data_IF_653840183629
#
_entry.id   IF_653840183629
#
_cell.length_a   1.000
_cell.length_b   1.000
_cell.length_c   1.000
_cell.angle_alpha   90.00
_cell.angle_beta   90.00
_cell.angle_gamma   90.00
#
_symmetry.space_group_name_H-M   'P 1'
#
loop_
_entity.id
_entity.type
_entity.pdbx_description
1 polymer ?
#
# COMPACT_ATOMS: atom_id res chain seq x y z
N UNK A 1 -7.52 -15.36 16.11
CA UNK A 1 -7.03 -14.42 14.66
C UNK A 1 -7.06 -12.72 14.69
N UNK A 2 -5.85 -12.33 14.93
CA UNK A 2 -5.44 -10.95 15.26
C UNK A 2 -5.61 -10.33 13.88
N UNK A 3 -6.13 -9.33 13.45
CA UNK A 3 -6.48 -8.72 11.96
C UNK A 3 -5.48 -7.58 12.08
N UNK A 4 -4.18 -7.56 13.02
CA UNK A 4 -3.20 -7.13 12.65
C UNK A 4 -1.36 -7.57 11.98
N UNK A 5 -1.56 -7.31 11.34
CA UNK A 5 -0.20 -7.50 10.72
C UNK A 5 -0.29 -8.43 9.35
N UNK A 6 -2.09 -8.67 8.74
CA UNK A 6 -2.13 -9.33 7.63
C UNK A 6 -1.33 -8.58 6.36
N UNK A 7 -1.39 -9.27 5.18
CA UNK A 7 -0.69 -8.66 4.20
C UNK A 7 -1.93 -7.81 3.65
N UNK A 8 -1.69 -6.92 2.31
CA UNK A 8 -2.82 -6.35 1.31
C UNK A 8 -2.10 -4.85 0.75
N UNK A 9 -2.67 -4.50 -0.11
CA UNK A 9 -1.98 -3.39 -0.22
C UNK A 9 -2.31 -2.30 0.46
N UNK A 10 -1.66 -0.88 -0.02
CA UNK A 10 -1.75 0.49 0.75
C UNK A 10 -2.50 1.31 -0.41
N UNK A 11 -3.65 1.29 -0.53
CA UNK A 11 -4.53 2.41 -1.82
C UNK A 11 -4.50 4.07 -0.70
N UNK A 12 -4.54 4.56 -1.90
CA UNK A 12 -4.87 6.10 -1.66
C UNK A 12 -6.29 6.32 -0.87
N UNK A 13 -6.92 5.66 -1.77
CA UNK A 13 -8.45 6.07 -1.50
C UNK A 13 -9.15 7.54 -1.50
N UNK A 14 -8.43 8.31 -2.08
CA UNK A 14 -8.89 9.94 -1.95
C UNK A 14 -8.44 10.35 -3.68
N UNK A 15 -9.63 11.18 -3.85
CA UNK A 15 -9.64 12.19 -5.09
C UNK A 15 -8.40 13.25 -5.36
N UNK A 16 -7.97 13.47 -6.87
CA UNK A 16 -6.74 14.05 -6.68
C UNK A 16 -7.26 15.82 -6.09
N UNK A 17 -8.68 16.30 -5.61
CA UNK A 17 -8.41 17.63 -4.65
C UNK A 17 -8.67 17.14 -3.59
N UNK A 18 -7.84 18.05 -3.02
CA UNK A 18 -7.60 18.44 -1.51
C UNK A 18 -8.88 18.63 -0.60
N UNK A 19 -8.98 18.53 0.24
CA UNK A 19 -9.87 19.09 1.51
C UNK A 19 -9.20 20.30 1.89
N UNK A 20 -10.59 21.23 2.09
CA UNK A 20 -10.43 22.40 2.61
C UNK A 20 -10.08 22.75 3.61
N UNK A 21 -9.42 24.03 4.73
CA UNK A 21 -8.72 23.87 5.41
C UNK A 21 -9.49 24.05 6.59
N UNK A 22 -8.71 22.63 7.32
CA UNK A 22 -9.42 22.53 8.50
C UNK A 22 -10.78 21.21 8.36
N UNK A 23 -11.10 20.54 6.88
CA UNK A 23 -12.01 19.84 6.88
C UNK A 23 -11.05 18.44 6.98
N UNK A 24 -12.03 17.49 7.60
CA UNK A 24 -11.38 15.80 8.22
C UNK A 24 -12.29 15.11 7.36
N UNK A 25 -11.74 14.07 6.81
CA UNK A 25 -12.00 12.67 6.29
C UNK A 25 -11.74 11.91 7.13
N UNK A 26 -12.63 10.45 7.66
CA UNK A 26 -12.16 9.49 8.13
C UNK A 26 -12.88 8.61 7.24
N UNK A 27 -12.23 7.44 7.12
CA UNK A 27 -12.80 6.28 6.31
C UNK A 27 -12.16 4.78 6.88
N UNK A 28 -12.99 3.58 6.55
CA UNK A 28 -12.94 2.14 7.20
C UNK A 28 -13.26 1.49 5.79
N UNK A 29 -12.65 0.34 5.90
CA UNK A 29 -12.52 -0.47 4.36
C UNK A 29 -11.47 -1.77 4.29
N UNK A 30 -11.66 -2.53 3.29
CA UNK A 30 -10.88 -3.37 2.83
C UNK A 30 -9.60 -2.78 1.79
N UNK A 31 -8.56 -3.66 2.10
CA UNK A 31 -7.67 -3.52 0.90
C UNK A 31 -6.79 -5.22 0.27
N UNK A 32 -7.13 -5.93 -0.73
CA UNK A 32 -6.27 -6.93 -1.61
C UNK A 32 -5.35 -6.42 -2.19
N UNK A 33 -4.54 -7.35 -2.34
CA UNK A 33 -2.91 -7.40 -2.95
C UNK A 33 -2.81 -8.92 -3.45
N UNK A 34 -3.97 -9.47 -4.36
CA UNK A 34 -3.27 -10.53 -4.76
C UNK A 34 -1.88 -10.61 -5.85
N UNK A 35 -1.66 -11.06 -6.24
CA UNK A 35 0.12 -11.50 -7.03
C UNK A 35 -0.09 -12.46 -8.13
N UNK A 36 -0.06 -11.61 -9.28
CA UNK A 36 -0.86 -12.43 -10.54
C UNK A 36 0.70 -13.21 -11.41
N UNK A 37 1.68 -13.13 -10.55
CA UNK A 37 2.62 -14.20 -11.39
C UNK A 37 2.81 -15.08 -10.11
N UNK A 38 3.79 -16.31 -10.71
CA UNK A 38 4.85 -17.24 -10.26
C UNK A 38 5.99 -16.79 -9.53
N UNK A 39 6.17 -16.90 -8.64
CA UNK A 39 7.74 -17.00 -8.41
C UNK A 39 8.84 -17.67 -9.27
N UNK A 40 10.03 -17.07 -9.51
CA UNK A 40 10.68 -17.69 -10.49
C UNK A 40 11.48 -19.02 -10.37
N UNK A 41 11.75 -19.33 -9.33
CA UNK A 41 12.30 -20.90 -8.70
C UNK A 41 10.95 -22.02 -8.61
N UNK A 42 11.66 -23.07 -9.52
CA UNK A 42 10.78 -24.24 -9.15
C UNK A 42 10.67 -24.84 -7.83
N UNK A 43 9.26 -25.40 -7.21
CA UNK A 43 9.40 -25.85 -6.21
C UNK A 43 10.33 -26.68 -5.74
N UNK A 44 10.80 -26.74 -4.57
CA UNK A 44 11.72 -27.83 -4.24
C UNK A 44 13.11 -27.53 -4.12
N UNK A 45 13.43 -26.33 -4.86
CA UNK A 45 14.92 -25.78 -4.98
C UNK A 45 15.25 -25.04 -3.86
N UNK A 46 16.42 -24.95 -3.36
CA UNK A 46 16.73 -23.72 -2.22
C UNK A 46 16.01 -22.48 -2.38
N UNK A 47 16.41 -21.97 -3.48
CA UNK A 47 15.91 -20.62 -3.49
C UNK A 47 14.40 -20.22 -3.60
N UNK A 48 13.51 -21.41 -3.44
CA UNK A 48 12.11 -21.06 -3.66
C UNK A 48 11.83 -20.61 -1.88
N UNK A 49 12.10 -21.49 -1.02
CA UNK A 49 11.64 -20.98 0.31
C UNK A 49 12.05 -19.21 0.82
N UNK A 50 13.08 -18.91 0.18
CA UNK A 50 13.92 -17.44 0.43
C UNK A 50 12.78 -16.75 -0.08
N UNK A 51 12.43 -16.88 -1.74
CA UNK A 51 11.47 -16.16 -2.68
C UNK A 51 10.35 -16.16 -2.34
N UNK A 52 9.93 -17.09 -1.41
CA UNK A 52 8.17 -17.26 -0.64
C UNK A 52 8.56 -16.17 0.43
N UNK A 53 9.45 -16.56 1.61
CA UNK A 53 9.84 -15.44 2.62
C UNK A 53 9.90 -13.99 2.25
N UNK A 54 10.99 -13.17 0.99
CA UNK A 54 10.76 -12.49 0.70
C UNK A 54 9.65 -11.53 0.18
N UNK A 55 9.06 -12.22 -0.78
CA UNK A 55 7.61 -12.16 -1.17
C UNK A 55 6.53 -11.69 0.34
N UNK A 56 6.56 -12.50 1.13
CA UNK A 56 5.51 -12.36 2.22
C UNK A 56 6.15 -11.16 3.17
N UNK A 57 7.13 -11.11 3.54
CA UNK A 57 8.01 -9.81 3.68
C UNK A 57 7.94 -8.36 3.05
N UNK A 58 8.14 -8.06 2.06
CA UNK A 58 8.20 -7.53 0.90
C UNK A 58 6.75 -7.14 0.15
N UNK A 59 6.21 -8.18 -0.27
CA UNK A 59 5.04 -7.50 -0.99
C UNK A 59 3.98 -8.01 -0.36
N UNK A 60 4.02 -9.32 0.85
CA UNK A 60 2.66 -9.65 1.58
C UNK A 60 1.39 -9.75 0.81
N UNK A 61 1.38 -10.59 -0.38
CA UNK A 61 -0.15 -10.83 -0.81
C UNK A 61 -1.46 -10.77 0.14
N UNK A 62 -2.66 -10.62 0.35
CA UNK A 62 -3.45 -11.18 1.57
C UNK A 62 -4.47 -9.82 0.86
N UNK A 63 -5.37 -10.01 2.04
CA UNK A 63 -6.66 -9.10 1.68
C UNK A 63 -6.34 -8.32 3.85
N UNK A 64 -6.69 -7.01 3.48
CA UNK A 64 -6.72 -6.61 5.09
C UNK A 64 -7.65 -5.31 5.87
N UNK A 65 -7.98 -5.19 6.77
CA UNK A 65 -8.45 -4.43 6.76
C UNK A 65 -7.71 -2.50 6.60
N UNK A 66 -8.77 -1.60 6.01
CA UNK A 66 -7.87 -0.44 5.99
C UNK A 66 -8.90 0.72 6.67
N UNK A 67 -8.32 1.43 7.36
CA UNK A 67 -8.63 2.72 7.95
C UNK A 67 -7.91 3.74 7.80
N UNK A 68 -8.43 5.19 8.00
CA UNK A 68 -7.45 6.62 6.84
C UNK A 68 -8.55 7.29 7.91
N UNK A 69 -7.68 8.45 7.88
CA UNK A 69 -8.02 9.95 8.13
C UNK A 69 -7.11 11.17 7.25
N UNK A 70 -7.87 12.09 7.05
CA UNK A 70 -7.09 12.87 6.06
C UNK A 70 -7.71 14.42 6.90
N UNK A 71 -7.07 15.52 6.50
CA UNK A 71 -7.13 16.88 6.67
C UNK A 71 -6.81 18.08 5.96
N UNK A 72 -7.60 18.21 5.59
CA UNK A 72 -7.02 19.82 4.63
C UNK A 72 -6.15 20.84 5.17
N UNK A 73 -5.32 21.53 4.87
CA UNK A 73 -4.60 22.26 5.16
C UNK A 73 -4.63 23.67 4.29
N UNK A 74 -4.09 24.57 5.21
CA UNK A 74 -3.90 26.25 3.82
C UNK A 74 -3.16 25.76 3.04
N UNK A 75 -3.65 26.32 1.46
CA UNK A 75 -2.29 26.50 0.30
C UNK A 75 -2.40 25.16 -0.20
N UNK A 76 -4.29 24.63 -0.44
CA UNK A 76 -4.01 23.50 -1.59
C UNK A 76 -3.26 21.93 -1.12
N UNK A 77 -3.02 22.12 0.36
CA UNK A 77 -2.60 21.08 0.91
C UNK A 77 -3.43 20.00 1.88
N UNK A 78 -2.90 18.65 2.02
CA UNK A 78 -3.92 17.54 2.48
C UNK A 78 -2.31 16.75 3.21
N UNK A 79 -2.76 16.31 5.10
CA UNK A 79 -2.10 15.38 5.00
C UNK A 79 -2.86 14.34 5.53
N UNK A 80 -2.69 12.90 5.72
CA UNK A 80 -2.99 11.94 5.74
C UNK A 80 -2.86 11.08 6.32
N UNK A 81 -2.93 10.33 7.65
CA UNK A 81 -2.36 8.95 8.20
C UNK A 81 -3.63 7.33 7.56
N UNK A 82 -2.48 6.79 7.72
CA UNK A 82 -3.46 5.38 7.37
C UNK A 82 -3.30 4.33 7.35
N UNK A 83 -3.68 3.09 7.95
CA UNK A 83 -3.61 1.56 8.51
C UNK A 83 -3.88 0.63 7.64
N UNK A 84 -3.70 -0.10 7.19
CA UNK A 84 -3.48 -1.24 6.69
C UNK A 84 -3.28 -2.60 6.38
N UNK A 85 -3.48 -3.03 7.66
CA UNK A 85 -3.44 -4.29 7.90
C UNK A 85 -1.87 -4.52 8.65
N UNK A 86 -0.40 -4.34 7.74
CA UNK A 86 0.39 -4.67 7.93
C UNK A 86 1.51 -3.15 7.70
N UNK A 87 0.77 -2.61 7.59
CA UNK A 87 1.33 -1.04 7.19
C UNK A 87 0.68 0.49 8.02
N UNK A 88 1.56 1.24 8.64
CA UNK A 88 1.10 2.56 8.77
C UNK A 88 1.50 3.46 7.75
N UNK A 89 1.30 4.36 6.74
CA UNK A 89 1.36 5.36 6.38
C UNK A 89 1.00 6.66 6.86
N UNK A 90 1.84 7.32 6.76
CA UNK A 90 1.69 8.97 7.00
C UNK A 90 2.06 9.66 4.96
N UNK A 91 0.96 10.54 5.17
CA UNK A 91 1.35 11.25 3.61
C UNK A 91 1.02 12.46 3.65
N UNK A 92 1.71 13.26 2.71
CA UNK A 92 1.01 14.52 2.33
C UNK A 92 0.97 14.50 0.82
N UNK A 93 0.34 15.90 0.07
CA UNK A 93 -0.53 16.03 -0.77
C UNK A 93 -0.67 17.68 -1.00
N UNK A 94 -0.16 17.91 -2.55
CA UNK A 94 -0.46 18.67 -2.47
C UNK A 94 -1.33 18.98 -4.08
N UNK A 95 -2.61 20.31 -4.15
CA UNK A 95 -3.30 20.17 -5.62
C UNK A 95 -3.28 21.27 -5.96
N UNK A 96 -2.98 21.20 -7.40
CA UNK A 96 -3.12 22.14 -8.91
C UNK A 96 -4.07 21.84 -8.88
N UNK A 97 -5.02 23.20 -9.03
CA UNK A 97 -6.58 23.25 -9.83
C UNK A 97 -6.04 23.98 -11.11
N UNK A 98 -6.27 22.69 -11.93
CA UNK A 98 -6.35 23.35 -13.08
C UNK A 98 -8.01 23.55 -14.15
N UNK A 99 -8.98 23.39 -13.72
CA UNK A 99 -10.20 24.06 -13.59
C UNK A 99 -10.70 23.67 -13.07
N UNK A 100 -12.24 24.14 -12.54
CA UNK A 100 -13.38 24.05 -11.21
C UNK A 100 -13.90 22.94 -11.25
N UNK A 101 -13.26 21.60 -12.26
CA UNK A 101 -13.46 20.23 -11.90
C UNK A 101 -12.30 19.33 -12.09
N UNK A 102 -11.63 20.07 -12.29
CA UNK A 102 -10.08 18.95 -12.60
C UNK A 102 -8.97 19.82 -11.82
N UNK A 103 -8.31 18.50 -10.93
CA UNK A 103 -7.24 18.84 -10.58
C UNK A 103 -6.12 18.28 -10.48
N UNK A 104 -4.91 18.15 -10.71
CA UNK A 104 -3.91 17.55 -10.66
C UNK A 104 -3.32 17.29 -9.37
N UNK A 105 -2.74 16.47 -8.49
CA UNK A 105 -2.22 16.32 -7.18
C UNK A 105 -0.96 15.58 -7.34
N UNK A 106 -0.21 16.40 -6.64
CA UNK A 106 1.15 15.45 -6.22
C UNK A 106 1.47 15.03 -4.95
N UNK A 107 1.86 13.61 -4.42
CA UNK A 107 1.73 13.57 -2.78
C UNK A 107 3.14 12.92 -2.32
N UNK A 108 3.30 12.90 -1.37
CA UNK A 108 5.06 12.22 -0.48
C UNK A 108 3.81 10.92 0.42
N UNK A 109 4.48 9.84 0.52
CA UNK A 109 4.10 8.96 1.84
C UNK A 109 5.02 8.53 2.43
N UNK A 110 5.32 8.09 3.68
CA UNK A 110 6.47 7.46 4.40
C UNK A 110 5.49 6.34 4.82
N UNK A 111 6.20 5.14 4.93
CA UNK A 111 4.98 4.09 5.28
C UNK A 111 6.22 3.15 6.61
N UNK A 112 5.50 2.76 7.69
CA UNK A 112 6.01 1.78 8.10
C UNK A 112 5.38 0.58 8.43
N UNK A 113 6.07 -0.64 8.06
CA UNK A 113 5.77 -1.83 7.28
C UNK A 113 5.94 -2.74 9.06
N UNK A 114 5.11 -3.44 9.47
CA UNK A 114 5.01 -4.26 10.59
C UNK A 114 4.30 -5.81 9.93
N UNK A 115 5.32 -6.51 9.78
CA UNK A 115 5.33 -7.65 9.14
C UNK A 115 5.18 -8.94 10.52
N UNK A 116 3.78 -9.80 10.10
CA UNK A 116 4.03 -10.85 10.82
C UNK A 116 4.02 -11.78 10.31
N UNK A 117 5.23 -12.98 10.55
CA UNK A 117 5.14 -14.01 10.13
C UNK A 117 3.86 -15.03 10.02
N UNK A 118 3.25 -15.21 8.92
CA UNK A 118 2.33 -16.03 8.43
C UNK A 118 2.45 -17.47 8.42
N UNK A 119 3.56 -18.27 8.34
CA UNK A 119 4.44 -19.04 8.00
C UNK A 119 4.11 -20.63 9.92
N UNK A 120 3.48 -21.29 9.30
CA UNK A 120 3.46 -22.33 10.64
C UNK A 120 4.83 -23.11 10.62
N UNK A 121 5.66 -23.07 11.33
CA UNK A 121 6.81 -23.60 11.52
C UNK A 121 8.26 -22.84 12.04
N UNK A 122 7.91 -21.26 12.83
CA UNK A 122 8.92 -20.79 13.60
C UNK A 122 8.71 -19.12 13.46
N UNK A 123 8.84 -18.69 14.35
CA UNK A 123 8.02 -17.06 14.51
C UNK A 123 9.56 -16.47 14.15
N UNK A 124 9.97 -15.44 13.07
CA UNK A 124 10.41 -14.51 13.05
C UNK A 124 9.32 -12.92 12.32
N UNK A 125 8.77 -12.23 13.25
CA UNK A 125 8.45 -10.85 12.42
C UNK A 125 9.42 -10.51 11.90
N UNK A 126 8.97 -9.39 11.05
CA UNK A 126 9.67 -8.46 9.95
C UNK A 126 9.18 -7.12 10.52
N UNK A 127 10.33 -5.76 10.01
CA UNK A 127 10.08 -4.31 10.13
C UNK A 127 10.34 -4.05 8.93
N UNK A 128 9.93 -3.35 8.57
CA UNK A 128 10.85 -2.08 7.45
C UNK A 128 10.22 -0.56 7.37
N UNK A 129 10.31 0.16 5.86
CA UNK A 129 10.00 1.32 6.15
C UNK A 129 9.88 1.84 4.70
N UNK A 130 9.07 2.36 4.03
CA UNK A 130 9.37 2.32 2.67
C UNK A 130 8.77 4.01 2.46
N UNK A 131 9.01 4.48 1.35
CA UNK A 131 8.42 5.96 0.89
C UNK A 131 7.73 5.96 -0.38
N UNK A 132 6.85 6.40 -0.98
CA UNK A 132 5.87 6.46 -2.08
C UNK A 132 5.60 7.87 -2.62
N UNK A 133 5.64 8.32 -3.99
CA UNK A 133 4.93 9.46 -4.73
C UNK A 133 3.61 8.84 -5.35
N UNK A 134 2.83 9.63 -4.95
CA UNK A 134 1.82 9.37 -5.88
C UNK A 134 1.68 10.68 -7.25
N UNK A 135 1.26 10.71 -8.28
CA UNK A 135 0.74 12.07 -9.22
C UNK A 135 -0.73 11.52 -9.58
N UNK A 136 -2.06 11.92 -9.31
CA UNK A 136 -2.82 12.04 -9.70
C UNK A 136 -3.60 12.62 -10.29
N UNK A 137 -4.46 12.65 -11.71
CA UNK A 137 -5.44 13.54 -12.51
C UNK A 137 -6.84 13.08 -11.78
N UNK A 138 -6.92 14.47 -11.25
CA UNK A 138 -8.80 13.69 -10.68
C UNK A 138 -9.47 14.56 -11.25
N UNK A 139 -10.94 13.84 -11.23
CA UNK A 139 -12.23 15.35 -11.85
C UNK A 139 -13.17 14.99 -10.87
N UNK A 140 -13.77 16.05 -10.53
CA UNK A 140 -14.94 16.13 -9.77
C UNK A 140 -16.53 16.78 -10.30
N UNK A 141 -17.63 16.01 -10.11
CA UNK A 141 -19.03 16.48 -10.40
C UNK A 141 -19.41 17.82 -9.69
N UNK A 142 -20.32 18.51 -10.72
CA UNK A 142 -20.91 19.38 -9.61
C UNK A 142 -21.89 18.92 -8.26
N UNK A 143 -21.12 19.47 -6.98
CA UNK A 143 -22.04 19.20 -5.93
C UNK A 143 -21.37 18.12 -4.99
N UNK A 144 -20.63 17.77 -5.68
CA UNK A 144 -19.63 16.79 -5.20
C UNK A 144 -20.09 15.02 -5.32
N UNK A 145 -21.03 14.58 -5.90
CA UNK A 145 -21.28 13.67 -5.55
C UNK A 145 -20.39 12.53 -6.32
N UNK A 146 -19.72 12.71 -7.35
CA UNK A 146 -18.96 11.83 -8.24
C UNK A 146 -17.49 12.20 -7.81
N UNK A 147 -16.63 11.82 -7.77
CA UNK A 147 -14.94 12.15 -7.91
C UNK A 147 -14.43 10.80 -8.61
N UNK A 148 -13.44 11.17 -9.73
CA UNK A 148 -12.61 10.25 -10.31
C UNK A 148 -11.42 10.04 -10.42
N UNK A 149 -10.50 9.52 -10.29
CA UNK A 149 -8.91 10.05 -10.21
C UNK A 149 -8.54 8.81 -10.71
N UNK A 150 -6.91 9.42 -11.70
CA UNK A 150 -6.43 7.82 -12.10
C UNK A 150 -4.93 8.61 -12.21
N UNK A 151 -3.89 7.65 -12.00
CA UNK A 151 -2.43 8.30 -12.41
C UNK A 151 -1.10 7.26 -11.46
N UNK A 152 -0.21 7.84 -11.92
CA UNK A 152 1.29 7.04 -11.39
C UNK A 152 1.31 6.72 -9.72
N UNK A 153 2.09 5.71 -9.57
CA UNK A 153 2.90 5.99 -7.76
C UNK A 153 3.97 4.88 -7.91
N UNK A 154 4.92 5.74 -7.86
CA UNK A 154 6.22 4.77 -7.30
C UNK A 154 6.87 4.60 -5.84
N UNK A 155 7.30 4.08 -5.71
CA UNK A 155 7.56 3.61 -4.11
C UNK A 155 9.10 3.18 -3.94
N UNK A 156 9.65 2.62 -2.64
CA UNK A 156 10.87 1.98 -2.52
C UNK A 156 10.31 1.84 -0.73
N UNK A 157 10.71 0.58 -0.62
CA UNK A 157 10.89 -0.17 0.47
C UNK A 157 11.62 -0.90 1.25
N UNK A 158 12.49 -0.92 2.25
CA UNK A 158 13.40 -1.83 3.10
C UNK A 158 13.17 -2.36 4.18
N UNK A 159 12.98 -3.88 4.27
CA UNK A 159 12.49 -4.72 5.21
C UNK A 159 13.54 -5.80 5.49
N UNK A 160 13.33 -6.13 6.74
CA UNK A 160 13.94 -6.67 7.82
C UNK A 160 13.37 -7.63 8.57
N UNK A 161 13.78 -8.89 8.74
CA UNK A 161 12.89 -9.87 9.33
C UNK A 161 13.84 -11.15 9.64
N UNK A 162 13.32 -12.32 9.92
CA UNK A 162 14.08 -13.90 10.77
C UNK A 162 13.23 -14.57 10.08
N UNK A 163 13.52 -15.91 9.43
CA UNK A 163 12.77 -17.21 9.47
C UNK A 163 13.89 -17.73 10.28
N UNK A 164 13.11 -18.75 10.79
CA UNK A 164 13.25 -20.13 11.71
C UNK A 164 13.11 -21.22 10.40
N UNK A 165 14.47 -21.91 9.64
CA UNK A 165 13.99 -23.02 9.18
C UNK A 165 13.80 -23.95 9.92
N UNK A 166 12.84 -25.18 9.82
CA UNK A 166 12.44 -26.30 10.10
C UNK A 166 12.86 -27.36 10.67
N UNK A 167 14.62 -27.10 10.63
CA UNK A 167 15.78 -27.71 10.28
C UNK A 167 17.17 -27.51 11.05
N UNK A 168 17.20 -25.95 11.51
CA UNK A 168 17.90 -24.82 11.84
C UNK A 168 17.88 -24.69 13.54
N UNK A 169 18.64 -24.67 13.79
CA UNK A 169 18.42 -24.53 14.98
C UNK A 169 18.73 -22.54 15.79
N UNK A 170 19.09 -21.95 14.89
CA UNK A 170 18.97 -20.74 14.38
C UNK A 170 18.54 -19.85 13.51
N UNK A 171 17.81 -18.77 13.76
CA UNK A 171 17.20 -17.84 12.85
C UNK A 171 17.91 -17.06 11.96
N UNK A 172 17.63 -17.46 10.69
CA UNK A 172 18.63 -16.47 9.80
C UNK A 172 17.88 -15.14 9.42
N UNK A 173 18.27 -14.59 9.44
CA UNK A 173 18.24 -12.93 9.08
C UNK A 173 17.98 -12.50 7.66
N UNK A 174 16.92 -12.38 7.29
CA UNK A 174 16.05 -12.31 6.20
C UNK A 174 16.53 -10.58 6.26
N UNK A 175 16.86 -9.93 4.72
CA UNK A 175 16.83 -8.44 4.54
C UNK A 175 16.58 -8.09 2.95
N UNK A 176 15.39 -7.48 2.54
CA UNK A 176 15.47 -7.05 1.42
C UNK A 176 15.02 -5.67 0.99
N UNK A 177 15.26 -5.52 -0.37
CA UNK A 177 14.84 -3.98 -0.70
C UNK A 177 13.59 -4.17 -2.20
N UNK A 178 12.89 -3.23 -1.80
CA UNK A 178 11.18 -3.49 -2.26
C UNK A 178 11.06 -2.50 -3.29
N UNK A 179 11.59 -2.24 -4.77
CA UNK A 179 10.79 -0.76 -5.76
C UNK A 179 9.56 -1.32 -6.36
N UNK A 180 8.46 -0.52 -6.18
CA UNK A 180 7.11 -0.67 -6.69
C UNK A 180 7.09 0.31 -8.13
N UNK A 181 6.38 0.75 -8.56
CA UNK A 181 5.99 1.16 -9.82
C UNK A 181 4.89 0.51 -10.29
N UNK A 182 3.71 1.42 -10.68
CA UNK A 182 2.41 1.45 -11.16
C UNK A 182 1.17 2.43 -11.36
N UNK A 183 0.52 2.00 -11.91
CA UNK A 183 -0.70 2.73 -11.94
C UNK A 183 -2.32 2.94 -11.10
N UNK A 184 -2.62 3.88 -10.25
CA UNK A 184 -4.06 3.68 -9.48
C UNK A 184 -5.03 4.40 -10.01
N UNK A 185 -6.24 3.76 -10.42
CA UNK A 185 -7.47 4.82 -10.45
C UNK A 185 -8.15 4.54 -10.03
N UNK A 186 -9.39 5.19 -9.24
CA UNK A 186 -10.35 5.04 -8.72
C UNK A 186 -11.13 6.04 -8.74
N UNK A 187 -12.73 5.28 -7.83
CA UNK A 187 -14.09 6.04 -8.13
C UNK A 187 -14.59 6.45 -6.94
N UNK A 188 -14.98 7.60 -6.23
CA UNK A 188 -15.46 7.97 -4.78
C UNK A 188 -17.14 8.40 -5.61
N UNK A 189 -18.14 7.56 -4.84
CA UNK A 189 -19.58 8.29 -4.75
C UNK A 189 -20.59 8.69 -3.53
N UNK A 190 -21.11 9.58 -3.72
CA UNK A 190 -21.42 9.84 -2.04
C UNK A 190 -22.89 11.26 -1.88
N UNK A 191 -23.49 11.46 -1.24
CA UNK A 191 -23.82 12.38 -1.12
C UNK A 191 -24.37 13.08 0.71
N UNK A 192 -23.33 14.48 0.56
CA UNK A 192 -23.17 15.72 1.76
C UNK A 192 -21.71 14.77 1.95
N UNK A 193 -21.94 13.71 3.55
CA UNK A 193 -20.69 13.62 4.25
C UNK A 193 -20.96 11.88 4.08
N UNK A 194 -21.19 11.62 3.22
CA UNK A 194 -20.81 10.11 3.43
C UNK A 194 -20.94 9.82 1.96
N UNK A 195 -19.62 8.75 1.65
CA UNK A 195 -18.97 8.40 0.45
C UNK A 195 -18.52 7.04 0.64
N UNK A 196 -19.00 5.95 -0.83
CA UNK A 196 -18.04 5.20 -1.00
C UNK A 196 -17.18 5.41 -2.01
N UNK A 197 -15.80 4.88 -1.64
CA UNK A 197 -14.79 5.45 -2.51
C UNK A 197 -14.15 3.33 -2.58
N UNK A 198 -13.68 3.62 -4.04
CA UNK A 198 -13.27 2.58 -4.41
C UNK A 198 -11.86 2.57 -5.30
N UNK A 199 -10.98 2.00 -5.57
CA UNK A 199 -9.96 1.62 -5.88
C UNK A 199 -9.44 0.55 -6.39
N UNK A 200 -8.57 0.68 -7.94
CA UNK A 200 -7.59 -0.23 -8.26
C UNK A 200 -6.25 0.10 -8.76
N UNK A 201 -5.42 -0.43 -8.01
CA UNK A 201 -4.20 -0.47 -7.70
C UNK A 201 -3.22 -1.53 -9.56
N UNK A 202 -2.43 -0.91 -10.00
CA UNK A 202 -1.83 -2.16 -10.73
C UNK A 202 -0.17 -1.86 -10.36
N UNK A 203 0.66 -3.14 -9.80
CA UNK A 203 2.05 -2.47 -9.87
C UNK A 203 3.07 -3.44 -9.98
N UNK A 204 4.08 -3.00 -10.72
CA UNK A 204 5.59 -3.82 -11.10
C UNK A 204 6.16 -3.84 -10.08
N UNK A 205 6.43 -5.05 -9.00
CA UNK A 205 7.54 -5.03 -7.93
C UNK A 205 8.72 -5.72 -8.21
N UNK A 206 9.67 -5.23 -8.23
CA UNK A 206 11.33 -5.94 -8.18
C UNK A 206 11.72 -6.17 -6.64
N UNK A 207 11.72 -7.01 -6.19
CA UNK A 207 12.40 -7.59 -4.89
C UNK A 207 14.01 -8.25 -5.03
N UNK A 208 14.84 -7.66 -4.32
CA UNK A 208 15.90 -8.12 -4.02
C UNK A 208 16.18 -8.76 -2.53
N UNK A 209 17.12 -8.90 -2.01
CA UNK A 209 17.24 -9.49 -0.87
C UNK A 209 17.70 -10.70 -0.62
N UNK A 210 18.40 -10.95 0.48
CA UNK A 210 19.20 -11.77 0.98
C UNK A 210 18.67 -12.79 2.26
N UNK A 211 18.92 -14.18 2.41
CA UNK A 211 18.71 -14.64 3.73
C UNK A 211 19.82 -15.58 4.21
N UNK A 212 20.45 -14.95 4.83
CA UNK A 212 21.94 -15.22 5.00
C UNK A 212 23.10 -14.86 4.03
N UNK A 213 24.06 -16.47 3.36
CA UNK A 213 24.56 -15.99 2.54
C UNK A 213 24.00 -16.12 1.03
N UNK A 214 22.87 -16.35 0.49
CA UNK A 214 22.18 -16.47 -0.53
C UNK A 214 21.11 -15.50 -1.07
N UNK A 215 21.80 -14.70 -1.79
CA UNK A 215 21.14 -13.44 -2.59
C UNK A 215 19.77 -14.01 -3.27
N UNK A 216 18.87 -13.56 -3.77
CA UNK A 216 17.91 -13.64 -4.37
C UNK A 216 17.47 -12.52 -4.71
N UNK A 217 16.66 -12.45 -6.11
CA UNK A 217 15.86 -11.64 -6.75
C UNK A 217 14.76 -11.98 -7.90
N UNK A 218 13.43 -11.12 -7.85
CA UNK A 218 12.64 -11.24 -8.65
C UNK A 218 11.29 -10.54 -8.66
N UNK A 219 11.00 -10.56 -10.05
CA UNK A 219 9.94 -9.57 -10.45
C UNK A 219 8.62 -10.27 -10.32
N UNK A 220 7.74 -9.32 -9.73
CA UNK A 220 6.10 -9.82 -9.57
C UNK A 220 5.10 -8.32 -10.40
N UNK A 221 3.99 -8.93 -10.45
CA UNK A 221 2.62 -7.76 -10.79
C UNK A 221 1.92 -8.43 -9.97
N UNK A 222 0.95 -7.17 -9.51
CA UNK A 222 0.58 -7.38 -8.35
C UNK A 222 -0.99 -6.34 -8.87
N UNK A 223 -2.48 -6.22 -8.68
CA UNK A 223 -3.45 -6.21 -8.52
C UNK A 223 -3.73 -5.81 -7.29
N UNK A 224 -4.51 -4.36 -7.41
CA UNK A 224 -3.94 -3.96 -5.66
C UNK A 224 -6.19 -3.52 -5.31
N UNK A 225 -7.18 -4.29 -5.32
CA UNK A 225 -8.10 -3.86 -5.52
C UNK A 225 -8.58 -3.48 -3.69
N UNK A 226 -9.06 -2.24 -3.96
CA UNK A 226 -9.44 -1.57 -2.65
C UNK A 226 -11.20 -0.82 -2.57
N UNK A 227 -12.20 -0.61 -1.62
CA UNK A 227 -12.99 0.27 -1.01
C UNK A 227 -13.61 0.29 0.80
N UNK A 228 -13.54 1.58 0.41
CA UNK A 228 -13.77 1.93 1.97
C UNK A 228 -14.95 3.09 1.57
N UNK A 229 -16.00 2.76 2.92
CA UNK A 229 -16.99 4.22 3.59
C UNK A 229 -16.22 5.22 3.76
N UNK A 230 -16.41 6.47 3.63
CA UNK A 230 -15.61 8.04 4.14
C UNK A 230 -16.48 8.70 4.56
N UNK A 231 -16.50 8.98 5.61
CA UNK A 231 -17.08 10.22 6.49
C UNK A 231 -16.35 11.43 6.36
N UNK A 232 -17.20 12.71 5.66
CA UNK A 232 -16.30 14.07 5.88
C UNK A 232 -17.19 15.03 7.06
N UNK A 233 -16.23 15.79 7.39
CA UNK A 233 -17.22 17.33 8.14
C UNK A 233 -16.25 18.23 8.51
#
# INVERSE_FOLDING_TARGET
>A
MGLAGCGGGVPLLHPAHVLSPGKVTLGAGLSGRPVLGALPSARGTDAEPIERALQDLAIAPAVAPWVGGRIGITGSNEAGLTYSGRSVRLDGRHAFTLSKSVSLSMGLGGEVILARSGVDGGAGGGTGGGLDVPLLLGWKSTGELYSGWIGPRAGISWVRGSVVPAVATKPLTLAGEHVRVGMVAGLRLGFRHVHVALEIGGDWHTVSGSLGATDVSFDQFSLTPAGALVVSF
#
